data_IF_884564841389
#
_entry.id   IF_884564841389
#
_cell.length_a   1.000
_cell.length_b   1.000
_cell.length_c   1.000
_cell.angle_alpha   90.00
_cell.angle_beta   90.00
_cell.angle_gamma   90.00
#
_symmetry.space_group_name_H-M   'P 1'
#
loop_
_entity.id
_entity.type
_entity.pdbx_description
1 polymer ?
#
# COMPACT_ATOMS: atom_id res chain seq x y z
N UNK A 1 1.76 18.10 21.88
CA UNK A 1 0.87 16.91 22.47
C UNK A 1 1.85 15.68 21.29
N UNK A 2 1.81 14.38 22.70
CA UNK A 2 2.29 13.46 21.96
C UNK A 2 1.40 12.12 21.09
N UNK A 3 1.80 11.76 20.07
CA UNK A 3 0.89 11.10 19.42
C UNK A 3 0.94 9.52 19.54
N UNK A 4 -0.17 8.85 20.01
CA UNK A 4 0.04 7.24 20.50
C UNK A 4 -0.34 6.45 19.04
N UNK A 5 0.33 5.66 18.68
CA UNK A 5 0.32 5.13 17.84
C UNK A 5 0.58 3.38 17.91
N UNK A 6 -0.99 2.96 17.55
CA UNK A 6 -1.13 1.71 17.90
C UNK A 6 -0.18 0.66 17.13
N UNK A 7 0.10 -0.53 17.68
CA UNK A 7 1.28 -1.24 16.59
C UNK A 7 0.25 -2.83 16.77
N UNK A 8 -0.07 -3.42 15.89
CA UNK A 8 -0.44 -4.54 15.82
C UNK A 8 0.28 -5.79 14.71
N UNK A 9 0.23 -6.85 14.67
CA UNK A 9 0.54 -7.72 13.62
C UNK A 9 -0.54 -8.28 13.08
N UNK A 10 -0.59 -8.19 11.43
CA UNK A 10 -1.86 -8.96 10.77
C UNK A 10 -1.02 -10.37 9.91
N UNK A 11 -1.24 -11.47 10.12
CA UNK A 11 -0.66 -12.84 9.25
C UNK A 11 -1.91 -12.67 8.16
N UNK A 12 -0.71 -12.49 6.85
CA UNK A 12 -1.75 -12.88 5.71
C UNK A 12 -0.97 -14.38 5.22
N UNK A 13 -1.79 -14.72 4.22
CA UNK A 13 -1.51 -15.88 3.49
C UNK A 13 0.17 -15.50 2.92
N UNK A 14 0.78 -14.73 2.68
CA UNK A 14 2.05 -14.34 2.27
C UNK A 14 2.68 -13.57 3.35
N UNK A 15 2.58 -13.78 3.99
CA UNK A 15 3.62 -13.22 5.48
C UNK A 15 3.21 -12.39 6.07
N UNK A 16 3.72 -12.05 7.50
CA UNK A 16 3.06 -11.08 8.46
C UNK A 16 3.19 -9.42 7.85
N UNK A 17 1.95 -9.13 8.35
CA UNK A 17 1.79 -7.43 8.13
C UNK A 17 2.37 -7.10 9.41
N UNK A 18 2.84 -6.03 9.32
CA UNK A 18 2.83 -4.63 10.51
C UNK A 18 1.88 -3.56 10.01
N UNK A 19 1.10 -3.69 11.44
CA UNK A 19 0.06 -2.52 11.32
C UNK A 19 0.41 -1.30 12.09
N UNK A 20 0.35 0.02 11.35
CA UNK A 20 0.11 1.20 12.53
C UNK A 20 -0.42 2.32 12.52
N UNK A 21 -1.72 2.79 13.54
CA UNK A 21 -2.87 3.50 13.56
C UNK A 21 -2.38 4.18 14.63
N UNK A 22 -2.78 5.75 14.06
CA UNK A 22 -3.36 6.59 15.12
C UNK A 22 -4.55 6.12 15.83
N UNK A 23 -5.62 6.97 16.08
CA UNK A 23 -6.99 7.09 16.82
C UNK A 23 -8.09 7.07 15.72
N UNK A 24 -7.44 7.95 14.55
CA UNK A 24 -7.98 8.54 13.54
C UNK A 24 -8.21 7.40 12.51
N UNK A 25 -6.74 7.12 12.25
CA UNK A 25 -6.64 6.17 10.58
C UNK A 25 -5.67 5.09 10.78
N UNK A 26 -5.63 4.29 9.55
CA UNK A 26 -4.04 3.13 9.20
C UNK A 26 -3.31 4.19 8.90
N UNK A 27 -2.21 4.50 9.68
CA UNK A 27 -0.94 5.25 8.75
C UNK A 27 0.12 4.59 8.20
N UNK A 28 0.16 3.13 8.32
CA UNK A 28 1.33 2.35 8.21
C UNK A 28 1.02 1.03 8.14
N UNK A 29 1.02 -0.08 6.77
CA UNK A 29 0.80 -1.55 6.78
C UNK A 29 2.06 -2.07 5.98
N UNK A 30 3.21 -2.70 6.41
CA UNK A 30 3.93 -3.09 5.28
C UNK A 30 4.30 -4.74 6.10
N UNK A 31 5.17 -5.34 4.93
CA UNK A 31 5.80 -6.81 5.40
C UNK A 31 6.52 -6.73 6.48
N UNK A 32 6.59 -7.27 7.60
CA UNK A 32 7.66 -7.63 8.26
C UNK A 32 9.03 -7.84 7.99
N UNK A 33 10.23 -7.40 8.15
CA UNK A 33 11.55 -7.85 8.16
C UNK A 33 12.30 -6.35 8.37
N UNK A 34 13.56 -6.85 8.56
CA UNK A 34 14.59 -5.78 9.35
C UNK A 34 14.56 -4.53 8.68
N UNK A 35 15.09 -4.86 7.67
CA UNK A 35 15.34 -2.78 6.81
C UNK A 35 14.00 -2.42 6.53
N UNK A 36 12.99 -3.20 6.49
CA UNK A 36 11.51 -2.14 6.41
C UNK A 36 11.40 -1.60 7.86
N UNK A 37 11.43 -2.77 8.89
CA UNK A 37 11.23 -1.84 9.76
C UNK A 37 11.99 -0.95 10.33
N UNK A 38 13.21 -0.70 9.78
CA UNK A 38 14.52 0.78 10.26
C UNK A 38 13.82 1.41 9.00
N UNK A 39 13.24 1.24 8.07
CA UNK A 39 12.71 2.62 7.29
C UNK A 39 11.56 3.21 7.65
N UNK A 40 10.33 2.34 8.31
CA UNK A 40 9.50 2.53 9.17
C UNK A 40 9.74 3.55 9.83
N UNK A 41 10.43 2.99 10.81
CA UNK A 41 10.95 3.82 12.29
C UNK A 41 11.69 5.10 12.01
N UNK A 42 12.06 5.46 10.75
CA UNK A 42 12.62 6.44 10.21
C UNK A 42 11.77 7.58 9.55
N UNK A 43 10.51 7.07 8.98
CA UNK A 43 9.43 7.59 8.25
C UNK A 43 8.66 8.07 9.81
N UNK A 44 8.46 7.36 10.61
CA UNK A 44 7.44 7.60 12.09
C UNK A 44 8.23 8.86 12.63
N UNK A 45 9.22 8.88 12.82
CA UNK A 45 10.25 9.91 12.78
C UNK A 45 9.99 11.27 12.78
N UNK A 46 9.69 11.05 11.42
CA UNK A 46 9.68 12.21 10.19
C UNK A 46 7.93 12.78 10.56
N UNK A 47 7.12 12.17 10.38
CA UNK A 47 5.66 12.01 10.29
C UNK A 47 5.34 12.56 11.66
N UNK A 48 5.76 11.57 12.82
CA UNK A 48 5.26 12.25 13.99
C UNK A 48 6.48 12.38 14.90
N UNK A 49 7.27 13.38 15.09
CA UNK A 49 8.48 13.67 16.01
C UNK A 49 8.29 13.46 17.32
N UNK A 50 6.97 13.58 17.57
CA UNK A 50 6.59 13.55 19.32
C UNK A 50 5.83 12.42 19.31
N UNK A 51 6.00 10.80 19.60
CA UNK A 51 5.13 9.72 19.27
C UNK A 51 4.92 9.03 20.16
N UNK A 52 4.72 7.67 20.69
CA UNK A 52 5.06 6.38 21.69
C UNK A 52 4.22 5.11 20.58
N UNK A 53 4.53 4.28 20.74
CA UNK A 53 3.76 3.08 20.55
C UNK A 53 3.50 2.40 21.70
N UNK A 54 2.15 1.82 21.38
CA UNK A 54 1.47 1.02 21.98
C UNK A 54 1.40 -0.33 21.85
N UNK A 55 1.46 -1.41 21.84
CA UNK A 55 1.11 -2.44 21.11
C UNK A 55 -0.22 -2.89 21.55
N UNK A 56 -1.27 -3.16 20.68
CA UNK A 56 -2.59 -2.75 20.99
C UNK A 56 -3.64 -2.73 19.31
N UNK A 57 -4.87 -2.84 19.61
CA UNK A 57 -5.51 -2.87 18.15
C UNK A 57 -6.72 -1.90 18.22
N UNK A 58 -6.11 -0.89 17.30
CA UNK A 58 -6.78 0.52 17.34
C UNK A 58 -8.34 -0.13 16.30
N UNK A 59 -9.36 0.83 15.89
CA UNK A 59 -10.23 0.23 14.57
C UNK A 59 -9.90 0.63 13.74
N UNK A 60 -8.81 1.52 13.03
CA UNK A 60 -8.26 1.65 12.08
C UNK A 60 -7.70 0.17 11.20
N UNK A 61 -6.80 -0.52 12.74
CA UNK A 61 -6.03 -1.87 12.56
C UNK A 61 -6.79 -2.63 12.39
N UNK A 62 -8.36 -2.70 13.37
CA UNK A 62 -9.75 -3.85 13.03
C UNK A 62 -9.48 -3.96 11.36
N UNK A 63 -10.29 -2.50 11.24
CA UNK A 63 -10.77 -2.71 9.88
C UNK A 63 -10.27 -2.95 8.55
N UNK A 64 -8.82 -2.88 8.56
CA UNK A 64 -7.82 -3.40 7.98
C UNK A 64 -7.17 -4.88 7.52
N UNK A 65 -7.55 -5.25 9.20
CA UNK A 65 -7.43 -6.25 9.02
C UNK A 65 -8.99 -7.57 8.74
N UNK A 66 -10.27 -6.69 8.47
CA UNK A 66 -10.89 -7.09 7.71
C UNK A 66 -11.00 -7.38 6.32
N UNK A 67 -10.81 -5.86 6.29
CA UNK A 67 -10.90 -5.64 4.65
C UNK A 67 -9.65 -6.75 3.95
N UNK A 68 -8.49 -7.15 4.65
CA UNK A 68 -7.54 -8.35 4.23
C UNK A 68 -8.12 -9.56 3.88
N UNK A 69 -8.97 -9.97 4.99
CA UNK A 69 -9.39 -10.86 5.38
C UNK A 69 -10.15 -11.70 4.22
N UNK A 70 -11.09 -10.64 3.81
CA UNK A 70 -12.04 -10.41 2.22
C UNK A 70 -11.27 -10.54 1.35
N UNK A 71 -10.28 -9.56 1.25
CA UNK A 71 -9.24 -9.27 -0.27
C UNK A 71 -8.38 -11.08 -0.01
N UNK A 72 -8.13 -11.51 0.90
CA UNK A 72 -7.52 -12.70 0.64
C UNK A 72 -8.33 -13.69 0.72
N UNK A 73 -9.75 -13.93 0.77
CA UNK A 73 -10.79 -14.79 0.55
C UNK A 73 -11.27 -14.57 -0.68
N UNK A 74 -10.83 -14.09 -1.54
CA UNK A 74 -11.35 -14.37 -2.83
C UNK A 74 -12.53 -12.75 -3.36
N UNK A 75 -12.63 -11.86 -2.17
CA UNK A 75 -13.57 -11.03 -2.62
C UNK A 75 -12.91 -9.68 -2.92
N UNK A 76 -13.66 -8.81 -3.84
CA UNK A 76 -13.11 -7.40 -4.13
C UNK A 76 -13.70 -6.23 -2.80
N UNK A 77 -13.00 -5.99 -2.48
CA UNK A 77 -12.69 -5.71 -1.20
C UNK A 77 -12.97 -3.81 -1.39
N UNK A 78 -13.64 -2.88 -1.72
CA UNK A 78 -13.65 -1.55 -1.87
C UNK A 78 -12.85 -1.02 -0.45
N UNK A 79 -12.18 -0.28 -0.89
CA UNK A 79 -11.16 0.46 0.18
C UNK A 79 -11.97 2.25 0.64
N UNK A 80 -12.59 2.22 -0.10
CA UNK A 80 -13.84 4.08 0.05
C UNK A 80 -13.40 4.39 2.08
N UNK A 81 -13.94 3.32 2.46
CA UNK A 81 -14.36 3.10 3.45
C UNK A 81 -13.39 2.96 4.54
N UNK A 82 -12.49 2.59 4.41
CA UNK A 82 -11.01 2.41 5.24
C UNK A 82 -10.48 3.94 5.39
N UNK A 83 -10.54 3.73 6.89
CA UNK A 83 -9.59 5.29 7.36
C UNK A 83 -8.27 5.20 7.16
N UNK A 84 -7.78 5.78 6.15
CA UNK A 84 -6.21 5.99 5.61
C UNK A 84 -5.63 7.34 6.34
N UNK A 85 -4.37 7.47 6.29
CA UNK A 85 -3.93 8.49 6.93
C UNK A 85 -2.34 8.50 6.30
N UNK A 86 -2.28 9.31 5.21
CA UNK A 86 -0.69 8.94 4.33
C UNK A 86 -0.13 9.89 4.23
N UNK A 87 0.85 10.19 5.30
CA UNK A 87 2.07 10.93 5.17
C UNK A 87 3.25 10.78 4.31
N UNK A 88 3.51 11.71 2.89
CA UNK A 88 4.47 11.63 2.52
C UNK A 88 4.59 13.04 1.15
N UNK A 89 5.80 13.11 0.79
CA UNK A 89 5.90 14.51 0.10
C UNK A 89 4.48 14.31 -0.52
N UNK A 90 4.43 16.18 -1.08
CA UNK A 90 3.06 16.33 -2.57
C UNK A 90 3.12 15.66 -3.36
N UNK A 91 4.22 15.33 -4.08
CA UNK A 91 3.96 14.20 -5.30
C UNK A 91 3.87 12.70 -5.58
N UNK A 92 4.52 12.26 -3.94
CA UNK A 92 3.97 10.97 -3.01
C UNK A 92 2.75 10.65 -3.51
N UNK A 93 1.95 11.80 -2.56
CA UNK A 93 0.45 11.54 -2.39
C UNK A 93 -0.34 11.53 -3.40
N UNK A 94 0.15 12.09 -4.47
CA UNK A 94 -0.26 12.26 -5.76
C UNK A 94 -0.17 10.91 -6.69
N UNK A 95 0.98 10.33 -6.24
CA UNK A 95 0.75 9.00 -6.93
C UNK A 95 0.17 7.89 -6.26
N UNK A 96 0.27 7.96 -5.13
CA UNK A 96 -0.58 7.38 -4.14
C UNK A 96 -1.83 7.37 -4.28
N UNK A 97 -2.15 8.83 -4.36
CA UNK A 97 -4.08 8.82 -5.33
C UNK A 97 -4.41 8.39 -6.10
N UNK A 98 -3.43 8.35 -7.36
CA UNK A 98 -3.86 7.41 -8.90
C UNK A 98 -3.51 6.04 -8.27
N UNK A 99 -2.36 5.24 -7.26
CA UNK A 99 -2.67 4.23 -7.30
C UNK A 99 -3.54 3.07 -6.80
N UNK A 100 -4.86 4.45 -6.20
CA UNK A 100 -6.25 3.65 -5.42
C UNK A 100 -7.13 3.56 -6.57
N UNK A 101 -7.08 4.45 -7.72
CA UNK A 101 -8.01 4.11 -8.52
C UNK A 101 -7.33 3.07 -9.93
N UNK A 102 -6.71 2.29 -9.34
CA UNK A 102 -6.14 1.07 -10.11
C UNK A 102 -7.31 0.04 -9.82
N UNK A 103 -8.03 -0.17 -10.35
CA UNK A 103 -9.24 -1.55 -9.79
C UNK A 103 -8.09 -2.60 -9.71
N UNK A 104 -8.97 -3.66 -9.03
CA UNK A 104 -7.90 -5.31 -8.73
C UNK A 104 -8.71 -5.81 -10.02
N UNK A 105 -7.54 -6.71 -10.67
CA UNK A 105 -7.23 -7.58 -11.44
C UNK A 105 -6.71 -6.61 -12.69
N UNK A 106 -6.43 -5.12 -12.68
CA UNK A 106 -6.39 -4.05 -13.84
C UNK A 106 -4.69 -3.86 -13.11
N UNK A 107 -3.86 -3.49 -14.21
CA UNK A 107 -2.40 -2.88 -13.83
C UNK A 107 -2.38 -1.70 -15.05
N UNK A 108 -1.19 -0.70 -14.49
CA UNK A 108 -0.77 0.60 -15.21
C UNK A 108 0.97 0.64 -15.37
N UNK A 109 1.22 1.02 -16.55
CA UNK A 109 2.46 1.55 -16.34
C UNK A 109 3.07 2.46 -15.53
N UNK A 110 4.33 2.73 -14.93
CA UNK A 110 5.12 3.96 -14.03
C UNK A 110 4.84 5.17 -15.21
N UNK A 111 4.62 4.79 -16.86
CA UNK A 111 5.09 6.09 -17.68
C UNK A 111 3.27 6.77 -17.93
N UNK A 112 2.82 5.68 -17.29
CA UNK A 112 0.98 6.26 -17.91
C UNK A 112 0.34 6.62 -16.38
N UNK A 113 1.07 6.81 -15.33
CA UNK A 113 0.73 7.32 -14.46
C UNK A 113 1.33 8.77 -14.49
N UNK A 114 2.95 8.83 -14.80
CA UNK A 114 3.33 9.97 -14.90
C UNK A 114 2.74 10.70 -15.91
N UNK A 115 2.40 10.32 -17.16
CA UNK A 115 1.58 11.33 -18.33
C UNK A 115 0.39 11.49 -17.16
N UNK A 116 -0.87 10.49 -16.80
CA UNK A 116 -2.04 10.93 -16.19
C UNK A 116 -1.05 12.44 -15.19
N UNK A 117 -0.31 12.15 -14.91
CA UNK A 117 -0.13 13.65 -13.30
C UNK A 117 0.85 14.74 -13.90
N UNK A 118 0.58 14.62 -15.55
CA UNK A 118 1.18 15.47 -16.23
C UNK A 118 2.30 15.94 -16.07
N UNK A 119 3.18 14.73 -15.53
CA UNK A 119 4.51 15.07 -15.75
C UNK A 119 5.38 13.52 -16.94
N UNK A 120 5.19 13.59 -17.83
CA UNK A 120 5.46 12.34 -18.70
C UNK A 120 6.89 12.10 -19.10
N UNK A 121 7.33 12.14 -18.19
CA UNK A 121 9.16 12.23 -18.47
C UNK A 121 9.57 11.30 -16.78
N UNK A 122 8.61 11.83 -15.91
CA UNK A 122 8.66 11.14 -14.52
C UNK A 122 8.90 9.62 -14.24
N UNK A 123 8.46 8.46 -14.96
CA UNK A 123 8.56 7.59 -14.56
C UNK A 123 8.86 6.93 -13.73
N UNK A 124 10.47 7.78 -12.94
CA UNK A 124 11.34 6.60 -12.20
C UNK A 124 11.19 7.34 -11.26
N UNK A 125 10.46 8.91 -11.19
CA UNK A 125 9.83 9.76 -10.09
C UNK A 125 8.40 8.79 -9.55
N UNK A 126 7.96 8.13 -10.30
CA UNK A 126 6.71 7.89 -10.00
C UNK A 126 7.21 6.38 -9.30
N UNK A 127 7.91 5.34 -9.81
CA UNK A 127 8.58 4.17 -9.15
C UNK A 127 9.05 4.91 -7.77
N UNK A 128 9.78 5.60 -7.50
CA UNK A 128 10.57 5.98 -6.55
C UNK A 128 9.37 5.98 -5.29
N UNK A 129 8.26 7.20 -5.75
CA UNK A 129 6.81 7.18 -5.03
C UNK A 129 6.24 6.19 -4.26
N UNK A 130 6.08 5.28 -5.24
CA UNK A 130 5.18 3.68 -5.57
C UNK A 130 6.11 3.18 -4.53
N UNK A 131 7.34 2.96 -4.55
CA UNK A 131 8.16 2.14 -3.85
C UNK A 131 7.92 2.76 -1.65
N UNK A 132 7.58 3.82 -2.44
CA UNK A 132 7.63 5.24 -1.09
C UNK A 132 6.16 4.30 -0.38
N UNK A 133 5.18 3.71 -0.74
CA UNK A 133 3.97 3.81 -0.43
C UNK A 133 3.93 2.85 1.18
N UNK A 134 3.25 3.78 2.08
CA UNK A 134 3.25 3.16 3.42
C UNK A 134 1.98 2.30 3.80
N UNK A 135 1.35 1.89 2.98
CA UNK A 135 0.34 1.18 2.98
C UNK A 135 -0.15 0.36 1.97
N UNK A 136 1.00 -0.80 1.83
CA UNK A 136 1.15 -2.05 1.06
C UNK A 136 -0.64 -2.85 0.89
N UNK A 137 -0.36 -3.31 -0.42
CA UNK A 137 -1.70 -4.34 -0.60
C UNK A 137 -3.24 -3.25 -0.66
N UNK A 138 -3.65 -2.74 0.34
CA UNK A 138 -5.10 -1.94 0.16
C UNK A 138 -4.54 -0.39 -0.80
N UNK A 139 -3.41 0.42 -0.55
CA UNK A 139 -2.75 0.69 -1.46
C UNK A 139 -2.21 0.52 -2.90
N UNK A 140 -2.80 0.10 -3.76
CA UNK A 140 -2.20 -1.12 -4.58
C UNK A 140 -0.91 -0.74 -5.36
N UNK A 141 0.21 -0.58 -4.59
CA UNK A 141 1.53 -0.17 -5.43
C UNK A 141 1.81 -1.71 -6.18
N UNK A 142 2.03 -3.00 -6.24
CA UNK A 142 1.99 -3.76 -6.81
C UNK A 142 1.06 -3.95 -7.97
N UNK A 143 -0.11 -3.53 -8.33
CA UNK A 143 -0.64 -3.13 -9.51
C UNK A 143 0.29 -2.01 -10.82
N UNK A 144 1.28 -1.74 -10.37
CA UNK A 144 1.79 -1.13 -10.99
C UNK A 144 3.21 -1.73 -11.71
N UNK A 145 3.28 -1.99 -12.84
CA UNK A 145 4.23 -2.42 -13.64
C UNK A 145 5.24 -1.99 -15.06
N UNK A 146 6.43 -2.87 -15.37
CA UNK A 146 6.94 -1.70 -16.40
C UNK A 146 6.35 -1.08 -17.47
N UNK A 147 6.68 -0.88 -18.59
CA UNK A 147 5.99 -0.38 -19.74
C UNK A 147 5.62 -1.24 -20.86
N UNK A 148 7.06 -2.64 -20.82
CA UNK A 148 7.20 -3.87 -21.52
C UNK A 148 6.54 -4.95 -20.61
N UNK A 149 5.22 -4.66 -19.58
CA UNK A 149 4.96 -5.77 -18.94
C UNK A 149 5.72 -6.66 -17.99
N UNK A 150 7.16 -6.10 -17.79
CA UNK A 150 8.30 -6.70 -16.21
C UNK A 150 7.72 -6.31 -15.37
N UNK A 151 7.88 -7.30 -14.53
CA UNK A 151 7.80 -7.16 -12.97
C UNK A 151 8.55 -6.17 -12.21
N UNK A 152 8.90 -4.94 -12.10
CA UNK A 152 9.65 -4.60 -11.18
C UNK A 152 9.55 -3.85 -10.37
N UNK A 153 10.50 -3.73 -9.41
CA UNK A 153 10.45 -3.32 -8.34
C UNK A 153 8.97 -3.22 -7.60
N UNK A 154 9.34 -4.15 -6.11
CA UNK A 154 7.88 -4.28 -5.10
C UNK A 154 8.44 -4.33 -3.71
N UNK A 155 8.42 -3.22 -2.81
CA UNK A 155 8.87 -3.64 -1.38
C UNK A 155 8.86 -4.50 -0.79
N UNK A 156 7.58 -5.49 -0.88
CA UNK A 156 7.20 -6.49 -0.52
C UNK A 156 8.51 -7.97 -1.35
N UNK A 157 8.81 -7.79 -2.25
CA UNK A 157 9.40 -8.72 -3.09
C UNK A 157 8.86 -8.67 -4.42
N UNK A 158 8.85 -9.31 -5.30
CA UNK A 158 8.72 -9.74 -6.64
C UNK A 158 7.79 -11.04 -6.27
N UNK A 159 8.47 -11.53 -5.65
CA UNK A 159 6.91 -13.22 -4.92
C UNK A 159 6.07 -12.81 -4.69
N UNK A 160 5.92 -11.73 -3.85
CA UNK A 160 4.23 -11.16 -3.46
C UNK A 160 3.55 -10.13 -4.44
N UNK A 161 4.41 -9.71 -5.19
CA UNK A 161 4.15 -9.02 -6.05
C UNK A 161 3.38 -9.71 -7.34
N UNK A 162 4.30 -10.77 -7.81
CA UNK A 162 3.48 -11.82 -8.61
C UNK A 162 1.96 -12.44 -7.82
N UNK A 163 2.31 -13.23 -6.62
CA UNK A 163 1.04 -13.65 -6.11
C UNK A 163 -0.18 -12.76 -6.20
N UNK A 164 0.38 -11.66 -5.70
CA UNK A 164 -0.49 -10.81 -5.43
C UNK A 164 -1.40 -10.54 -6.81
N UNK A 165 -0.53 -10.40 -8.28
CA UNK A 165 -1.00 -10.20 -9.53
C UNK A 165 -1.64 -11.26 -9.78
N UNK A 166 -1.45 -12.29 -9.69
CA UNK A 166 -2.29 -13.60 -9.32
C UNK A 166 -3.62 -14.36 -8.88
N UNK A 167 -3.50 -13.43 -7.69
CA UNK A 167 -4.37 -13.58 -6.56
C UNK A 167 -5.89 -12.32 -7.50
N UNK A 168 -5.47 -11.43 -8.13
CA UNK A 168 -6.66 -10.75 -8.35
C UNK A 168 -6.50 -10.85 -10.23
N UNK A 169 -6.15 -11.85 -10.49
CA UNK A 169 -5.87 -12.25 -12.41
C UNK A 169 -7.82 -13.11 -12.30
N UNK A 170 -8.65 -13.10 -10.92
CA UNK A 170 -9.88 -13.92 -11.44
C UNK A 170 -10.69 -12.79 -10.93
N UNK A 171 -10.42 -11.54 -10.98
CA UNK A 171 -11.20 -10.59 -11.17
C UNK A 171 -11.09 -9.84 -12.18
N UNK A 172 -10.36 -9.88 -13.24
CA UNK A 172 -10.25 -9.45 -14.73
C UNK A 172 -11.71 -9.71 -15.22
N UNK A 173 -12.57 -8.66 -15.65
CA UNK A 173 -14.04 -8.75 -16.24
C UNK A 173 -13.49 -9.11 -17.58
N UNK A 174 -13.42 -10.48 -17.89
CA UNK A 174 -13.18 -11.24 -19.43
C UNK A 174 -14.99 -11.27 -19.74
N UNK A 175 -15.49 -10.42 -19.51
CA UNK A 175 -17.19 -10.33 -19.79
C UNK A 175 -17.70 -8.70 -20.33
N UNK A 176 -16.54 -8.83 -21.28
CA UNK A 176 -17.36 -7.80 -22.16
C UNK A 176 -16.61 -8.24 -23.74
N UNK A 177 -17.61 -8.91 -23.93
CA UNK A 177 -17.90 -9.49 -25.11
C UNK A 177 -19.59 -9.74 -25.35
#
# INVERSE_FOLDING_TARGET
MSVILYRATITTPIGDMLALANDAALCALEFTGPRRQDRLAARLRRWFPAHTIADGEAPAIASARAWLARYFGGETADIAGLPLEMYGAPFERRVWAALREIRPGRTRSYGAIAAELGSPGASRAVGMANGANPIAIIVPCHRVIGSNGTLTGYGGGLDRKTWLLNHEARWRDDRLF
#
